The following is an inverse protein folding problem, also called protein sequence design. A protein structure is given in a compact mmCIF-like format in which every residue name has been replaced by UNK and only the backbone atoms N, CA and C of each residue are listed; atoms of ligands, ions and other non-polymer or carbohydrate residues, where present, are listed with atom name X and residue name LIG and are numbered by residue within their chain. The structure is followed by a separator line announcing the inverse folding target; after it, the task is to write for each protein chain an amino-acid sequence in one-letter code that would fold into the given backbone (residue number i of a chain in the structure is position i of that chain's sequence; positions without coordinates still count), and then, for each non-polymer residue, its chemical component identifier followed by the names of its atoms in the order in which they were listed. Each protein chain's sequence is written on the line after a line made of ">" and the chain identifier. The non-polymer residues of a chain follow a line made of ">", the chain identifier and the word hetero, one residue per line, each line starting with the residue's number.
data_IF_132077802502
#
_entry.id   IF_132077802502
#
_cell.length_a   1.000
_cell.length_b   1.000
_cell.length_c   1.000
_cell.angle_alpha   90.00
_cell.angle_beta   90.00
_cell.angle_gamma   90.00
#
_symmetry.space_group_name_H-M   'P 1'
#
loop_
_entity.id
_entity.type
_entity.pdbx_description
1 polymer ?
#
# COMPACT_ATOMS: atom_id res chain seq x y z
N UNK A 1 6.93 25.71 10.79
CA UNK A 1 6.09 26.92 10.77
C UNK A 1 4.93 25.79 10.29
N UNK A 2 3.96 25.88 10.79
CA UNK A 2 2.63 25.56 10.15
C UNK A 2 2.51 26.29 8.91
N UNK A 3 2.56 25.42 7.53
CA UNK A 3 1.74 25.98 6.42
C UNK A 3 0.38 25.73 6.10
N UNK A 4 -0.39 26.74 5.75
CA UNK A 4 -1.82 27.31 5.91
C UNK A 4 -1.52 26.89 3.97
N UNK A 5 -2.43 25.89 3.43
CA UNK A 5 -2.64 25.84 2.38
C UNK A 5 -3.92 26.19 2.00
N UNK A 6 -4.50 27.09 1.05
CA UNK A 6 -5.66 27.58 0.44
C UNK A 6 -5.97 26.59 -0.40
N UNK A 7 -7.37 26.31 -1.19
CA UNK A 7 -7.93 25.08 -1.72
C UNK A 7 -7.20 25.48 -3.20
N UNK A 8 -6.69 26.12 -3.28
CA UNK A 8 -5.90 26.72 -4.62
C UNK A 8 -4.51 26.26 -5.09
N UNK A 9 -3.87 26.24 -3.76
CA UNK A 9 -2.30 25.95 -3.37
C UNK A 9 -2.35 24.37 -3.18
N UNK A 10 -3.40 23.77 -2.45
CA UNK A 10 -3.74 22.33 -2.21
C UNK A 10 -3.82 21.62 -3.20
N UNK A 11 -4.64 22.01 -4.66
CA UNK A 11 -4.79 21.60 -5.84
C UNK A 11 -3.60 21.41 -6.64
N UNK A 12 -2.86 22.74 -6.50
CA UNK A 12 -1.65 22.94 -7.08
C UNK A 12 -0.45 21.71 -6.26
N UNK A 13 -0.35 21.55 -4.89
CA UNK A 13 0.38 20.28 -4.42
C UNK A 13 0.03 18.91 -4.66
N UNK A 14 -1.06 18.72 -4.72
CA UNK A 14 -1.84 17.73 -5.25
C UNK A 14 -1.12 17.47 -6.77
N UNK A 15 -1.07 18.34 -7.69
CA UNK A 15 -0.62 18.42 -9.03
C UNK A 15 1.05 17.66 -9.23
N UNK A 16 2.06 18.13 -7.70
CA UNK A 16 3.16 17.36 -7.85
C UNK A 16 3.13 16.14 -6.56
N UNK A 17 2.07 15.84 -6.73
CA UNK A 17 2.04 13.99 -5.65
C UNK A 17 2.16 13.26 -7.04
N UNK A 18 2.83 12.31 -7.25
CA UNK A 18 3.23 11.11 -7.76
C UNK A 18 2.53 9.49 -7.04
N UNK A 19 2.00 8.97 -7.32
CA UNK A 19 2.16 7.68 -6.83
C UNK A 19 2.92 6.63 -7.17
N UNK A 20 3.91 6.45 -6.40
CA UNK A 20 5.12 5.22 -6.46
C UNK A 20 4.39 3.91 -7.04
N UNK A 21 5.14 3.36 -8.34
CA UNK A 21 4.75 1.36 -8.09
C UNK A 21 6.12 1.26 -8.38
N UNK A 22 6.09 0.23 -7.83
CA UNK A 22 7.52 -1.21 -7.65
C UNK A 22 7.70 -1.59 -8.74
N UNK A 23 8.61 -1.38 -9.33
CA UNK A 23 9.22 -2.22 -10.61
C UNK A 23 9.46 -3.50 -10.74
N UNK A 24 8.95 -4.44 -9.86
CA UNK A 24 8.87 -5.70 -9.84
C UNK A 24 7.34 -6.43 -9.65
N UNK A 25 6.27 -5.03 -9.68
CA UNK A 25 4.97 -5.48 -9.77
C UNK A 25 4.35 -5.56 -10.98
N UNK A 26 4.21 -6.50 -11.13
CA UNK A 26 3.70 -7.02 -12.92
C UNK A 26 2.23 -7.15 -12.84
N UNK A 27 1.21 -7.24 -12.05
CA UNK A 27 0.35 -7.53 -12.43
C UNK A 27 -1.13 -7.00 -12.13
N UNK A 28 -0.56 -5.83 -12.23
CA UNK A 28 -1.08 -4.52 -11.70
C UNK A 28 -1.62 -3.66 -12.47
N UNK A 29 -2.02 -3.89 -13.61
CA UNK A 29 -2.56 -3.28 -14.85
C UNK A 29 -4.04 -2.25 -14.89
N UNK A 30 -4.75 -3.29 -13.93
CA UNK A 30 -6.09 -2.66 -13.40
C UNK A 30 -5.61 -1.07 -12.17
N UNK A 31 -4.53 -1.27 -11.84
CA UNK A 31 -4.21 -0.15 -10.75
C UNK A 31 -3.72 1.20 -11.69
N UNK A 32 -2.55 0.92 -12.55
CA UNK A 32 -2.00 2.06 -13.67
C UNK A 32 -3.47 2.65 -14.13
N UNK A 33 -4.10 1.60 -15.06
CA UNK A 33 -5.53 1.87 -16.50
C UNK A 33 -6.37 3.08 -15.32
N UNK A 34 -6.35 2.91 -13.92
CA UNK A 34 -7.18 3.40 -13.57
C UNK A 34 -6.70 5.08 -13.18
N UNK A 35 -5.19 4.85 -12.99
CA UNK A 35 -4.66 6.40 -12.48
C UNK A 35 -4.74 7.13 -13.81
N UNK A 36 -4.09 6.37 -15.12
CA UNK A 36 -4.26 7.04 -16.43
C UNK A 36 -5.62 7.92 -16.61
N UNK A 37 -6.64 6.70 -16.26
CA UNK A 37 -8.16 7.48 -16.58
C UNK A 37 -8.54 8.69 -15.76
N UNK A 38 -8.07 8.79 -14.35
CA UNK A 38 -8.41 9.69 -14.00
C UNK A 38 -7.47 10.78 -13.82
N UNK A 39 -6.05 11.06 -14.64
CA UNK A 39 -5.02 11.77 -14.39
C UNK A 39 -4.51 11.61 -13.76
N UNK A 40 -4.00 10.70 -12.32
CA UNK A 40 -3.19 10.61 -11.46
C UNK A 40 -1.81 10.30 -12.09
N UNK A 41 -1.03 10.82 -11.47
CA UNK A 41 0.55 10.85 -11.78
C UNK A 41 0.52 9.25 -10.99
N UNK A 42 1.62 9.04 -11.91
CA UNK A 42 2.33 7.93 -10.99
C UNK A 42 3.82 7.52 -12.09
N UNK A 43 4.78 7.06 -11.20
CA UNK A 43 6.22 6.59 -11.29
C UNK A 43 6.48 4.98 -11.24
N UNK A 44 6.76 4.20 -12.35
CA UNK A 44 7.93 3.04 -11.67
C UNK A 44 8.90 2.94 -11.05
N UNK A 45 9.31 2.43 -10.15
CA UNK A 45 10.71 2.90 -8.91
C UNK A 45 10.65 1.50 -8.18
N UNK A 46 11.83 1.06 -7.84
CA UNK A 46 11.99 0.19 -7.15
C UNK A 46 12.15 0.70 -5.69
N UNK A 47 11.32 0.47 -4.70
CA UNK A 47 10.73 0.56 -3.57
C UNK A 47 11.49 -0.53 -2.76
N UNK A 48 12.37 -0.10 -1.18
CA UNK A 48 12.79 -1.03 -0.81
C UNK A 48 11.77 -1.52 0.25
N UNK A 49 10.52 -1.47 0.11
CA UNK A 49 9.44 -2.07 0.65
C UNK A 49 8.02 -1.63 0.66
N UNK A 50 7.05 -2.85 0.30
CA UNK A 50 5.82 -2.46 -0.27
C UNK A 50 5.73 -2.44 -1.90
N UNK A 51 4.79 -2.30 -2.93
CA UNK A 51 4.40 -2.38 -3.72
C UNK A 51 4.27 -1.09 -4.34
N UNK A 52 3.66 -0.32 -3.25
CA UNK A 52 2.90 1.21 -3.68
C UNK A 52 3.79 2.47 -2.71
N UNK A 53 3.81 3.67 -3.09
CA UNK A 53 4.43 4.17 -1.93
C UNK A 53 4.00 5.89 -2.62
N UNK A 54 4.99 6.76 -2.25
CA UNK A 54 4.10 8.35 -1.91
C UNK A 54 5.62 9.05 -2.90
N UNK A 55 5.71 10.18 -3.39
CA UNK A 55 6.92 11.10 -3.52
C UNK A 55 5.91 12.42 -3.53
N UNK A 56 6.77 13.31 -3.63
CA UNK A 56 6.40 14.97 -3.98
C UNK A 56 7.26 15.29 -4.67
N UNK A 57 6.96 15.73 -5.94
CA UNK A 57 8.04 16.32 -6.89
C UNK A 57 8.53 17.95 -5.88
N UNK A 58 9.45 18.11 -6.37
CA UNK A 58 10.04 19.46 -5.44
C UNK A 58 9.50 20.68 -6.33
N UNK A 59 8.61 21.57 -5.31
CA UNK A 59 7.97 22.23 -5.27
C UNK A 59 7.99 23.59 -4.46
N UNK A 60 9.25 24.23 -4.01
CA UNK A 60 9.95 25.04 -2.55
C UNK A 60 8.45 25.82 -2.44
N UNK A 61 7.63 26.70 -3.17
CA UNK A 61 6.65 27.59 -2.81
C UNK A 61 5.22 26.89 -2.32
N UNK A 62 5.64 25.31 -2.46
CA UNK A 62 4.48 24.93 -1.36
C UNK A 62 5.25 23.83 -0.28
N UNK A 63 6.79 24.54 0.16
CA UNK A 63 7.26 23.53 1.14
C UNK A 63 8.07 22.29 0.71
N UNK A 64 8.01 22.09 -0.51
CA UNK A 64 8.89 20.91 -0.93
C UNK A 64 10.26 21.28 -1.65
N UNK A 65 11.34 21.30 -1.34
CA UNK A 65 12.72 22.19 -1.84
C UNK A 65 13.37 21.13 -2.45
N UNK A 66 12.88 19.73 -2.45
CA UNK A 66 13.19 18.75 -3.46
C UNK A 66 12.38 17.53 -3.03
N UNK A 67 12.44 16.99 -4.11
CA UNK A 67 11.79 15.50 -4.26
C UNK A 67 12.01 14.82 -3.38
N UNK A 68 10.75 14.51 -2.20
CA UNK A 68 10.07 14.00 -1.08
C UNK A 68 9.53 13.06 -1.16
N UNK A 69 10.33 11.61 -1.00
CA UNK A 69 10.09 10.61 -0.78
C UNK A 69 9.47 10.17 0.88
N UNK A 70 8.12 9.27 0.26
CA UNK A 70 7.23 9.26 1.87
C UNK A 70 7.13 7.67 2.57
N UNK A 71 9.16 7.10 2.04
CA UNK A 71 9.08 5.83 1.78
C UNK A 71 9.14 4.92 3.99
N UNK A 72 9.48 6.11 4.84
CA UNK A 72 9.32 6.05 6.05
C UNK A 72 7.98 6.14 7.23
N UNK A 73 6.78 6.57 6.25
CA UNK A 73 5.81 7.44 6.77
C UNK A 73 4.57 6.58 6.03
N UNK A 74 4.76 5.69 4.72
CA UNK A 74 3.76 5.11 3.44
C UNK A 74 4.30 3.52 3.58
N UNK A 75 3.76 2.63 3.55
CA UNK A 75 4.02 1.22 2.50
C UNK A 75 2.62 0.59 2.23
N UNK A 76 2.70 0.41 1.25
CA UNK A 76 1.01 -0.55 0.98
C UNK A 76 1.79 -1.65 -0.03
N UNK A 77 1.16 -2.44 0.60
CA UNK A 77 1.68 -4.12 -0.13
C UNK A 77 0.44 -4.53 -0.84
N UNK A 78 0.29 -5.04 -1.91
CA UNK A 78 -1.00 -6.08 -2.57
C UNK A 78 -1.21 -7.23 -2.67
N UNK A 79 -1.76 -7.88 -2.62
CA UNK A 79 -1.95 -9.11 -2.91
C UNK A 79 -3.33 -9.59 -4.01
N UNK A 80 -3.01 -10.21 -4.80
CA UNK A 80 -4.46 -10.53 -6.04
C UNK A 80 -5.33 -11.36 -5.75
N UNK A 81 -5.10 -12.18 -4.00
CA UNK A 81 -6.34 -12.63 -3.49
C UNK A 81 -5.72 -13.37 -2.35
N UNK A 82 -7.35 -13.87 -1.58
CA UNK A 82 -6.57 -14.62 -0.18
C UNK A 82 -5.79 -15.96 -0.49
N UNK A 83 -5.97 -16.78 -1.78
CA UNK A 83 -5.62 -17.73 -2.48
C UNK A 83 -3.66 -17.09 -2.45
N UNK A 84 -3.09 -16.10 -3.12
CA UNK A 84 -2.12 -15.79 -3.32
C UNK A 84 -1.36 -15.97 -1.40
N UNK A 85 -2.35 -15.13 -1.27
CA UNK A 85 -1.62 -14.47 0.66
C UNK A 85 -1.59 -15.83 1.09
N UNK A 86 -2.56 -17.18 1.10
CA UNK A 86 -1.97 -18.26 2.53
C UNK A 86 -1.25 -19.13 1.57
N UNK A 87 -0.98 -19.00 0.06
CA UNK A 87 0.00 -19.90 -0.13
C UNK A 87 1.23 -19.27 -0.28
N UNK A 88 1.60 -18.17 0.11
CA UNK A 88 2.34 -17.13 0.91
C UNK A 88 2.91 -17.29 2.00
N UNK A 89 1.81 -17.44 3.12
CA UNK A 89 1.89 -18.00 4.70
C UNK A 89 2.29 -19.52 4.79
N UNK A 90 1.36 -20.23 3.91
CA UNK A 90 2.26 -21.65 4.01
C UNK A 90 3.33 -22.13 3.65
N UNK A 91 3.48 -21.81 2.52
CA UNK A 91 5.40 -21.96 1.83
C UNK A 91 6.06 -21.03 2.97
N UNK A 92 5.66 -20.42 3.72
CA UNK A 92 6.90 -19.66 4.54
C UNK A 92 7.38 -20.94 6.02
N UNK A 93 8.89 -21.26 5.01
CA UNK A 93 9.70 -22.57 5.96
C UNK A 93 10.73 -21.87 6.29
N UNK A 94 11.50 -22.61 7.00
CA UNK A 94 12.47 -21.58 8.11
C UNK A 94 13.67 -21.11 7.08
N UNK A 95 13.41 -21.89 5.69
CA UNK A 95 14.78 -21.67 5.29
C UNK A 95 13.43 -20.35 3.55
N UNK A 96 12.65 -20.50 3.82
CA UNK A 96 12.38 -19.67 2.81
C UNK A 96 11.09 -18.67 4.07
N UNK A 97 11.57 -17.39 4.57
CA UNK A 97 10.52 -16.82 5.47
C UNK A 97 10.44 -15.54 4.64
N UNK A 98 10.16 -15.58 3.57
CA UNK A 98 9.90 -14.31 2.64
C UNK A 98 8.96 -13.30 3.17
N UNK A 99 8.19 -13.76 3.39
CA UNK A 99 6.69 -13.10 3.60
C UNK A 99 7.03 -12.40 4.90
N UNK A 100 7.66 -12.92 5.75
CA UNK A 100 7.71 -12.68 7.12
C UNK A 100 8.70 -11.20 7.59
N UNK A 101 9.84 -11.71 6.54
CA UNK A 101 10.67 -10.83 6.66
C UNK A 101 10.42 -9.82 5.88
N UNK A 102 9.67 -9.59 4.63
CA UNK A 102 8.70 -8.23 3.85
C UNK A 102 8.18 -7.41 5.09
N UNK A 103 7.07 -8.17 5.88
CA UNK A 103 6.35 -7.87 7.06
C UNK A 103 7.44 -6.70 7.81
N UNK A 104 8.14 -8.17 8.56
CA UNK A 104 9.05 -7.19 9.35
C UNK A 104 9.42 -5.80 9.10
N UNK A 105 10.08 -6.06 8.14
CA UNK A 105 10.25 -4.52 7.15
C UNK A 105 9.28 -3.40 7.36
N UNK A 106 8.25 -3.65 7.37
CA UNK A 106 7.57 -2.99 7.73
C UNK A 106 6.99 -1.74 9.37
N UNK A 107 7.65 -2.76 10.11
CA UNK A 107 7.20 -2.35 11.47
C UNK A 107 7.46 -1.33 11.46
N UNK A 108 8.45 -0.48 11.16
CA UNK A 108 9.13 0.52 11.32
C UNK A 108 8.27 1.78 10.34
N UNK A 109 7.78 1.64 9.64
CA UNK A 109 7.17 2.41 8.82
C UNK A 109 5.45 3.00 9.69
N UNK A 110 5.20 3.93 9.41
CA UNK A 110 4.35 4.51 10.01
C UNK A 110 2.71 4.19 9.80
N UNK A 111 2.49 4.16 8.75
CA UNK A 111 1.37 3.60 8.37
C UNK A 111 1.74 2.22 7.11
N UNK A 112 1.21 1.14 7.42
CA UNK A 112 1.19 0.13 6.65
C UNK A 112 -0.41 -0.27 6.28
N UNK A 113 0.22 -0.76 5.02
CA UNK A 113 -1.92 -1.49 4.17
C UNK A 113 -1.29 -2.65 3.44
N UNK A 114 -2.08 -3.71 3.91
CA UNK A 114 -1.98 -4.81 3.21
C UNK A 114 -3.21 -4.48 2.43
N UNK A 115 -3.66 -4.56 1.00
CA UNK A 115 -4.54 -4.71 0.34
C UNK A 115 -4.74 -6.39 -0.67
N UNK A 116 -6.06 -6.61 -0.25
CA UNK A 116 -6.33 -7.86 -0.99
C UNK A 116 -7.29 -8.06 -1.71
N UNK A 117 -7.36 -8.48 -2.85
CA UNK A 117 -7.99 -8.10 -4.57
C UNK A 117 -8.90 -9.13 -4.31
N UNK A 118 -10.24 -8.24 -4.82
CA UNK A 118 -11.44 -9.56 -5.48
C UNK A 118 -12.09 -10.55 -3.83
N UNK A 119 -11.15 -10.47 -3.18
CA UNK A 119 -12.11 -11.26 -1.98
C UNK A 119 -11.99 -10.85 -0.90
N UNK A 120 -12.80 -11.87 -0.04
CA UNK A 120 -13.37 -10.84 1.40
C UNK A 120 -12.82 -12.00 2.60
N UNK A 121 -12.73 -11.41 3.94
CA UNK A 121 -12.62 -12.32 4.92
C UNK A 121 -13.43 -13.57 4.91
N UNK A 122 -14.51 -13.72 4.35
CA UNK A 122 -15.63 -14.98 4.75
C UNK A 122 -15.17 -16.02 3.70
N UNK A 123 -14.27 -15.46 2.62
CA UNK A 123 -13.31 -16.44 2.38
C UNK A 123 -12.15 -17.44 2.84
N UNK A 124 -11.47 -16.55 3.72
CA UNK A 124 -10.96 -17.01 5.03
C UNK A 124 -11.79 -18.21 5.44
N UNK A 125 -12.50 -18.11 6.62
CA UNK A 125 -13.62 -18.53 7.06
C UNK A 125 -13.85 -19.91 6.36
N UNK A 126 -14.58 -19.85 5.15
CA UNK A 126 -15.43 -21.06 4.33
C UNK A 126 -14.12 -21.78 3.58
N UNK A 127 -12.53 -21.78 3.74
CA UNK A 127 -11.87 -22.31 3.07
C UNK A 127 -11.56 -21.80 1.75
N UNK A 128 -12.62 -21.34 1.06
CA UNK A 128 -12.45 -20.60 -0.40
C UNK A 128 -11.01 -20.04 -0.99
N UNK A 129 -10.02 -20.58 -0.60
CA UNK A 129 -8.82 -20.43 -1.54
C UNK A 129 -7.86 -21.88 -1.31
N UNK A 130 -6.41 -21.53 -2.45
CA UNK A 130 -6.20 -22.54 -2.82
C UNK A 130 -4.71 -23.14 -1.97
N UNK A 131 -5.02 -22.99 -0.59
CA UNK A 131 -3.91 -23.60 0.13
C UNK A 131 -4.27 -24.63 1.35
N UNK A 132 -3.15 -25.20 2.06
CA UNK A 132 -3.40 -26.15 2.81
C UNK A 132 -3.84 -25.47 4.39
N UNK A 133 -3.31 -24.08 4.34
CA UNK A 133 -3.49 -23.74 5.31
C UNK A 133 -4.72 -23.17 6.61
N UNK A 134 -4.66 -23.94 7.04
CA UNK A 134 -5.62 -23.54 8.18
C UNK A 134 -6.18 -22.53 8.57
N UNK A 135 -7.81 -22.77 8.63
CA UNK A 135 -8.43 -20.88 8.56
C UNK A 135 -7.94 -19.75 9.77
N UNK A 136 -7.89 -20.94 10.80
CA UNK A 136 -8.20 -20.49 12.49
C UNK A 136 -6.60 -19.82 12.43
N UNK A 137 -5.47 -20.37 11.92
CA UNK A 137 -4.32 -20.20 12.11
C UNK A 137 -4.03 -18.87 10.89
N UNK A 138 -5.05 -18.89 9.68
CA UNK A 138 -4.45 -17.58 8.90
C UNK A 138 -5.21 -16.34 9.49
N UNK A 139 -6.36 -16.65 9.92
CA UNK A 139 -6.67 -15.41 10.49
C UNK A 139 -6.00 -14.99 12.00
N UNK A 140 -5.43 -15.76 12.80
CA UNK A 140 -4.81 -15.25 13.63
C UNK A 140 -3.20 -14.78 13.31
N UNK A 141 -2.96 -15.08 11.78
CA UNK A 141 -1.47 -14.53 11.41
C UNK A 141 -1.44 -12.87 10.52
N UNK A 142 -2.75 -12.96 10.49
CA UNK A 142 -3.90 -11.36 10.21
C UNK A 142 -3.46 -10.71 11.46
N UNK A 143 -4.07 -10.80 12.27
CA UNK A 143 -4.63 -10.28 13.92
C UNK A 143 -3.03 -9.91 14.16
N UNK A 144 -2.50 -11.02 13.90
CA UNK A 144 -0.61 -10.88 14.86
C UNK A 144 -0.01 -9.77 14.32
N UNK A 145 -0.19 -9.59 12.44
CA UNK A 145 0.37 -8.60 11.53
C UNK A 145 -0.22 -6.84 11.91
N UNK A 146 -1.51 -7.04 11.77
CA UNK A 146 -2.19 -5.71 12.28
C UNK A 146 -1.63 -5.39 13.73
N UNK A 147 -1.75 -6.22 15.07
CA UNK A 147 -1.36 -5.65 16.29
C UNK A 147 0.45 -5.59 16.62
N UNK A 148 1.03 -6.01 16.03
CA UNK A 148 2.56 -6.15 15.69
C UNK A 148 3.32 -5.22 14.68
N UNK A 149 2.46 -4.86 13.91
CA UNK A 149 3.35 -4.37 12.64
C UNK A 149 2.51 -2.91 12.28
N UNK A 150 1.51 -2.54 12.95
CA UNK A 150 0.48 -1.67 12.84
C UNK A 150 0.02 -1.60 11.39
N UNK A 151 -0.33 -2.65 11.30
CA UNK A 151 -0.46 -3.18 9.15
C UNK A 151 -2.43 -2.99 9.57
N UNK A 152 -2.58 -2.14 8.64
CA UNK A 152 -4.11 -2.21 8.33
C UNK A 152 -5.02 -3.15 7.08
N UNK A 153 -5.44 -3.73 7.49
CA UNK A 153 -5.63 -5.11 6.33
C UNK A 153 -7.29 -4.67 5.67
N UNK A 154 -7.53 -4.22 4.63
CA UNK A 154 -8.23 -4.37 3.97
C UNK A 154 -8.71 -4.92 2.10
N UNK A 155 -9.74 -5.63 2.48
CA UNK A 155 -10.25 -6.30 1.06
C UNK A 155 -11.09 -5.47 0.18
N UNK A 156 -10.59 -5.30 -1.30
CA UNK A 156 -11.16 -4.42 -1.66
C UNK A 156 -11.30 -4.60 -3.34
N UNK A 157 -12.74 -4.52 -3.69
CA UNK A 157 -12.62 -5.16 -5.52
C UNK A 157 -11.49 -4.58 -6.07
N UNK A 158 -11.76 -5.26 -7.46
CA UNK A 158 -10.34 -4.85 -8.28
C UNK A 158 -10.56 -3.60 -8.98
N UNK A 159 -11.98 -3.33 -9.01
CA UNK A 159 -11.99 -1.77 -9.94
C UNK A 159 -11.88 -0.82 -8.83
N UNK A 160 -11.74 -1.20 -7.42
CA UNK A 160 -11.31 0.02 -6.74
C UNK A 160 -10.16 0.00 -5.98
N UNK A 161 -9.55 -0.89 -6.61
CA UNK A 161 -7.74 -0.83 -5.71
C UNK A 161 -7.36 0.85 -6.28
N UNK A 162 -7.30 0.89 -7.37
CA UNK A 162 -6.68 1.94 -7.88
C UNK A 162 -6.35 3.25 -7.09
N UNK A 163 -8.23 3.26 -6.73
CA UNK A 163 -8.54 4.44 -6.04
C UNK A 163 -8.57 4.65 -4.56
N UNK A 164 -8.36 3.21 -3.94
CA UNK A 164 -7.79 3.13 -2.70
C UNK A 164 -6.21 2.82 -2.74
N UNK A 165 -5.62 2.95 -3.47
CA UNK A 165 -4.27 3.01 -2.84
C UNK A 165 -3.72 4.90 -3.51
N UNK A 166 -4.54 5.35 -4.31
CA UNK A 166 -4.70 6.89 -4.75
C UNK A 166 -4.60 7.37 -2.53
N UNK A 167 -5.96 7.24 -2.55
CA UNK A 167 -6.37 7.66 -1.62
C UNK A 167 -5.68 7.42 -0.17
N UNK A 168 -4.98 6.50 -0.07
CA UNK A 168 -3.93 6.13 0.99
C UNK A 168 -2.95 6.85 0.97
N UNK A 169 -2.25 7.15 -0.24
CA UNK A 169 -1.33 8.20 -0.57
C UNK A 169 -1.41 9.50 -0.04
N UNK A 170 -2.64 10.08 -0.81
CA UNK A 170 -3.20 11.66 -0.65
C UNK A 170 -3.89 11.31 1.36
N UNK A 171 -4.09 10.64 1.53
CA UNK A 171 -4.22 10.81 3.33
C UNK A 171 -3.18 10.67 4.06
N UNK A 172 -1.97 10.20 3.54
CA UNK A 172 -0.40 9.86 4.16
C UNK A 172 0.32 11.54 3.58
N UNK A 173 -0.24 12.71 3.01
CA UNK A 173 0.07 13.64 2.40
C UNK A 173 -0.32 14.10 3.49
N UNK A 174 -1.78 14.15 3.19
CA UNK A 174 -2.79 15.02 3.83
C UNK A 174 -2.19 14.99 5.21
N UNK A 175 -2.05 14.10 6.21
CA UNK A 175 -1.55 13.89 7.52
C UNK A 175 0.15 14.35 7.75
N UNK A 176 0.57 15.04 7.07
CA UNK A 176 2.10 15.37 7.03
C UNK A 176 1.94 17.10 6.96
N UNK A 177 0.93 17.68 6.04
CA UNK A 177 0.64 19.10 6.15
C UNK A 177 -0.01 19.62 7.04
N UNK A 178 -1.65 18.88 7.23
CA UNK A 178 -2.48 19.67 8.49
C UNK A 178 -2.08 19.82 9.56
N UNK A 179 -0.52 19.23 9.61
CA UNK A 179 -0.03 19.00 11.21
C UNK A 179 -0.05 20.44 12.23
#
# INVERSE_FOLDING_TARGET
>A
MKQYYTDKKYKELLSHMDVLVDTRENTNKNVTDWFDRNNIKWKSRALKTGDYGLMVESCPELGFSIDTYFSDELCIERKNSVSELAGNIANATKDDDRIFKEFNRMINIEKNYLLIENDSIEDIFTENYKSKLNPTSFFRTLLTWQSRNNMHIYFVEREYMGRMIYELCKNCLDSKILK
#
